data_IF_657441217199
#
_entry.id   IF_657441217199
#
_cell.length_a   1.000
_cell.length_b   1.000
_cell.length_c   1.000
_cell.angle_alpha   90.00
_cell.angle_beta   90.00
_cell.angle_gamma   90.00
#
_symmetry.space_group_name_H-M   'P 1'
#
loop_
_entity.id
_entity.type
_entity.pdbx_description
1 polymer ?
#
# COMPACT_ATOMS: atom_id res chain seq x y z
N UNK A 1 -23.12 -10.63 2.87
CA UNK A 1 -23.43 -9.43 3.42
C UNK A 1 -23.45 -8.04 3.42
N UNK A 2 -25.01 -7.83 2.99
CA UNK A 2 -25.47 -6.60 2.23
C UNK A 2 -24.59 -5.13 2.59
N UNK A 3 -25.08 -4.57 0.90
CA UNK A 3 -24.54 -2.81 1.27
C UNK A 3 -24.58 -2.65 2.04
N UNK A 4 -26.11 -2.47 2.65
CA UNK A 4 -26.30 -1.50 3.87
C UNK A 4 -25.72 -1.87 4.80
N UNK A 5 -25.28 -3.44 5.55
CA UNK A 5 -24.06 -3.58 6.05
C UNK A 5 -23.07 -3.23 6.47
N UNK A 6 -22.45 -3.50 5.10
CA UNK A 6 -21.13 -2.93 4.71
C UNK A 6 -21.14 -1.48 4.80
N UNK A 7 -22.19 -0.39 4.49
CA UNK A 7 -21.85 0.39 4.80
C UNK A 7 -21.38 0.72 6.17
N UNK A 8 -22.58 0.48 7.39
CA UNK A 8 -22.52 0.59 8.55
C UNK A 8 -21.26 0.21 9.30
N UNK A 9 -20.56 -0.69 8.68
CA UNK A 9 -19.34 -1.75 9.22
C UNK A 9 -18.24 -0.34 8.84
N UNK A 10 -18.10 0.19 7.80
CA UNK A 10 -17.19 1.13 7.32
C UNK A 10 -17.52 2.71 8.16
N UNK A 11 -18.62 2.99 9.06
CA UNK A 11 -19.42 4.00 9.22
C UNK A 11 -20.10 4.84 8.67
N UNK A 12 -20.57 4.75 7.02
CA UNK A 12 -21.84 5.37 6.35
C UNK A 12 -22.90 4.74 6.80
N UNK A 13 -23.53 6.26 6.10
CA UNK A 13 -25.33 5.89 6.32
C UNK A 13 -25.83 5.29 5.50
N UNK A 14 -26.43 3.91 5.15
CA UNK A 14 -27.61 3.19 4.62
C UNK A 14 -28.03 4.03 3.55
N UNK A 15 -28.22 5.24 3.26
CA UNK A 15 -28.72 6.02 2.85
C UNK A 15 -27.69 6.70 1.68
N UNK A 16 -26.50 6.64 2.39
CA UNK A 16 -25.13 7.17 1.39
C UNK A 16 -24.65 6.91 0.09
N UNK A 17 -24.65 6.90 -0.95
CA UNK A 17 -23.48 6.89 -1.73
C UNK A 17 -21.79 7.44 -1.84
N UNK A 18 -21.41 6.75 -0.64
CA UNK A 18 -19.96 6.46 -0.82
C UNK A 18 -19.32 6.61 -1.90
N UNK A 19 -17.99 7.53 -2.19
CA UNK A 19 -16.95 7.63 -3.19
C UNK A 19 -16.06 6.27 -2.86
N UNK A 20 -15.28 5.42 -4.05
CA UNK A 20 -13.88 4.94 -3.51
C UNK A 20 -13.17 5.17 -2.71
N UNK A 21 -12.72 6.68 -2.95
CA UNK A 21 -11.66 7.29 -2.17
C UNK A 21 -12.37 7.86 -0.82
N UNK A 22 -13.43 7.91 -0.59
CA UNK A 22 -14.16 7.89 0.49
C UNK A 22 -14.20 6.08 1.53
N UNK A 23 -14.55 5.46 0.65
CA UNK A 23 -14.77 4.06 1.16
C UNK A 23 -13.19 3.56 1.38
N UNK A 24 -12.23 3.76 0.62
CA UNK A 24 -10.80 3.41 1.03
C UNK A 24 -10.10 4.29 2.68
N UNK A 25 -10.48 5.62 2.34
CA UNK A 25 -10.37 6.30 3.47
C UNK A 25 -10.83 5.77 4.83
N UNK A 26 -11.98 5.26 4.55
CA UNK A 26 -12.98 5.08 5.95
C UNK A 26 -12.04 3.48 6.31
N UNK A 27 -11.94 2.44 5.85
CA UNK A 27 -11.47 1.41 5.48
C UNK A 27 -10.08 1.34 6.26
N UNK A 28 -9.19 2.87 5.36
CA UNK A 28 -7.75 2.73 6.20
C UNK A 28 -7.69 2.95 7.73
N UNK A 29 -8.64 3.36 8.14
CA UNK A 29 -8.97 4.36 9.63
C UNK A 29 -9.43 2.76 10.49
N UNK A 30 -10.46 2.31 9.81
CA UNK A 30 -11.36 0.92 10.86
C UNK A 30 -10.43 -0.29 10.54
N UNK A 31 -9.17 -0.57 9.50
CA UNK A 31 -8.01 -1.26 9.89
C UNK A 31 -7.24 -1.02 11.10
N UNK A 32 -6.58 0.23 11.20
CA UNK A 32 -5.68 0.71 11.94
C UNK A 32 -6.62 0.73 13.56
N UNK A 33 -7.96 0.72 13.74
CA UNK A 33 -8.20 0.30 14.84
C UNK A 33 -8.61 -0.58 15.24
N UNK A 34 -8.78 -2.08 14.55
CA UNK A 34 -8.90 -3.15 14.69
C UNK A 34 -7.83 -3.87 14.60
N UNK A 35 -6.38 -3.46 14.40
CA UNK A 35 -5.17 -4.11 13.37
C UNK A 35 -4.54 -5.30 14.87
N UNK A 36 -4.64 -6.28 14.59
CA UNK A 36 -4.35 -7.21 15.54
C UNK A 36 -3.15 -6.76 16.29
N UNK A 37 -2.07 -6.52 16.15
CA UNK A 37 -0.66 -5.72 16.38
C UNK A 37 -0.72 -5.07 17.32
N UNK A 38 -2.07 -4.26 17.59
CA UNK A 38 -2.59 -3.28 18.12
C UNK A 38 -3.62 -3.53 19.58
N UNK A 39 -3.13 -4.61 19.68
CA UNK A 39 -3.88 -5.40 20.76
C UNK A 39 -3.28 -6.52 21.65
N UNK A 40 -3.59 -6.51 23.01
CA UNK A 40 -2.26 -7.57 23.78
C UNK A 40 -3.08 -9.13 23.10
N UNK A 41 -2.68 -9.82 23.34
CA UNK A 41 -2.60 -11.37 23.00
C UNK A 41 -4.20 -12.19 23.51
N UNK A 42 -4.99 -11.81 24.23
CA UNK A 42 -6.02 -12.49 25.26
C UNK A 42 -7.31 -11.46 24.11
N UNK A 43 -7.04 -10.00 23.20
CA UNK A 43 -8.04 -9.34 22.88
C UNK A 43 -8.05 -9.60 21.02
N UNK A 44 -6.60 -10.25 20.54
CA UNK A 44 -6.03 -10.28 19.16
C UNK A 44 -7.18 -11.74 18.17
N UNK A 45 -7.78 -12.53 19.16
CA UNK A 45 -8.93 -12.87 18.44
C UNK A 45 -10.27 -12.04 18.07
N UNK A 46 -10.53 -11.00 18.83
CA UNK A 46 -11.26 -10.30 18.42
C UNK A 46 -11.06 -8.82 17.47
N UNK A 47 -9.86 -8.52 17.85
CA UNK A 47 -9.27 -7.95 16.88
C UNK A 47 -9.88 -8.54 15.58
N UNK A 48 -8.74 -9.33 14.97
CA UNK A 48 -8.91 -10.53 14.10
C UNK A 48 -10.76 -10.28 13.32
N UNK A 49 -11.01 -10.86 14.02
CA UNK A 49 -13.09 -11.27 13.74
C UNK A 49 -13.08 -9.84 13.26
N UNK A 50 -12.92 -8.78 13.65
CA UNK A 50 -13.12 -7.26 13.88
C UNK A 50 -12.84 -6.94 12.59
N UNK A 51 -11.35 -7.01 12.24
CA UNK A 51 -10.56 -6.82 10.98
C UNK A 51 -10.84 -7.61 10.09
N UNK A 52 -11.12 -9.07 10.06
CA UNK A 52 -12.01 -9.56 8.82
C UNK A 52 -13.57 -9.22 8.67
N UNK A 53 -14.56 -8.60 9.44
CA UNK A 53 -15.53 -8.03 9.21
C UNK A 53 -15.60 -6.37 8.21
N UNK A 54 -14.33 -6.30 8.94
CA UNK A 54 -13.87 -4.52 7.88
C UNK A 54 -13.39 -4.75 6.43
N UNK A 55 -13.17 -5.86 5.79
CA UNK A 55 -11.98 -6.34 5.07
C UNK A 55 -12.65 -6.83 4.48
N UNK A 56 -14.12 -7.56 4.87
CA UNK A 56 -15.25 -8.16 3.45
C UNK A 56 -16.41 -7.04 3.18
N UNK A 57 -16.73 -6.16 4.49
CA UNK A 57 -17.36 -5.01 3.92
C UNK A 57 -16.67 -3.73 2.76
N UNK A 58 -14.97 -3.99 2.59
CA UNK A 58 -14.55 -3.26 1.83
C UNK A 58 -14.74 -3.73 0.61
N UNK A 59 -14.26 -5.09 0.54
CA UNK A 59 -14.49 -5.69 -1.11
C UNK A 59 -16.09 -5.80 -1.47
N UNK A 60 -17.17 -5.74 -0.62
CA UNK A 60 -18.62 -5.63 -0.81
C UNK A 60 -18.92 -4.27 -1.61
N UNK A 61 -18.09 -3.22 -0.86
CA UNK A 61 -18.51 -1.81 -0.98
C UNK A 61 -17.81 -1.51 -2.57
N UNK A 62 -16.17 -2.37 -2.43
CA UNK A 62 -15.68 -1.71 -3.88
C UNK A 62 -16.32 -2.06 -4.90
N UNK A 63 -16.71 -3.78 -4.82
CA UNK A 63 -17.20 -4.48 -6.45
C UNK A 63 -18.64 -3.52 -6.01
N UNK A 64 -19.79 -3.24 -5.39
CA UNK A 64 -20.92 -2.66 -5.19
C UNK A 64 -20.69 -1.53 -6.60
N UNK A 65 -19.49 -0.37 -6.43
CA UNK A 65 -19.14 1.13 -6.90
C UNK A 65 -18.66 1.12 -7.88
N UNK A 66 -17.72 -0.58 -8.59
CA UNK A 66 -17.12 -1.10 -9.75
C UNK A 66 -17.60 -1.43 -10.44
N UNK A 67 -19.33 -1.83 -10.62
CA UNK A 67 -20.22 -3.03 -11.41
C UNK A 67 -19.82 -3.78 -11.43
N UNK A 68 -18.89 -4.59 -10.48
CA UNK A 68 -18.54 -5.78 -10.78
C UNK A 68 -19.66 -6.36 -9.75
N UNK A 69 -20.75 -7.29 -10.82
CA UNK A 69 -21.88 -8.32 -10.29
C UNK A 69 -21.01 -9.15 -10.00
N UNK A 70 -19.87 -9.81 -9.17
CA UNK A 70 -19.93 -11.09 -8.54
C UNK A 70 -21.12 -11.54 -7.81
N UNK A 71 -22.27 -11.77 -8.71
CA UNK A 71 -23.70 -12.59 -7.96
C UNK A 71 -22.13 -14.21 -7.55
N UNK A 72 -23.05 -14.33 -6.41
CA UNK A 72 -22.82 -15.08 -5.42
C UNK A 72 -22.16 -16.30 -5.34
N UNK A 73 -20.97 -16.66 -4.60
CA UNK A 73 -20.76 -17.65 -4.25
C UNK A 73 -19.77 -17.82 -2.18
N UNK A 74 -20.41 -18.03 -2.00
CA UNK A 74 -19.27 -18.33 -0.83
C UNK A 74 -17.94 -18.97 -1.01
N UNK A 75 -16.95 -18.78 -0.66
CA UNK A 75 -16.19 -19.52 -1.15
C UNK A 75 -15.08 -19.33 -0.27
N UNK A 76 -14.89 -19.46 0.90
CA UNK A 76 -13.34 -19.68 1.59
C UNK A 76 -12.16 -19.47 0.57
N UNK A 77 -11.90 -18.77 0.27
CA UNK A 77 -10.40 -18.69 -0.40
C UNK A 77 -9.59 -17.99 0.68
N UNK A 78 -8.48 -19.51 0.91
CA UNK A 78 -7.57 -19.85 1.42
C UNK A 78 -6.90 -19.18 0.40
N UNK A 79 -6.49 -17.89 0.73
CA UNK A 79 -4.88 -17.35 -0.24
C UNK A 79 -4.19 -18.29 -0.76
N UNK A 80 -3.94 -19.22 -1.39
CA UNK A 80 -3.20 -19.83 -2.14
C UNK A 80 -2.07 -18.94 -3.00
N UNK A 81 -1.33 -18.17 -2.29
CA UNK A 81 -0.24 -17.31 -3.15
C UNK A 81 0.24 -18.57 -4.47
N UNK A 82 -0.33 -18.85 -5.37
CA UNK A 82 0.37 -19.08 -6.93
C UNK A 82 0.57 -17.85 -7.30
N UNK A 83 1.53 -17.39 -7.34
CA UNK A 83 2.62 -16.25 -8.83
C UNK A 83 1.18 -17.00 -9.87
N UNK A 84 0.50 -16.20 -9.67
CA UNK A 84 -0.16 -15.21 -11.31
C UNK A 84 0.54 -15.13 -12.19
N UNK A 85 0.22 -16.71 -13.12
CA UNK A 85 1.47 -16.44 -14.47
C UNK A 85 0.41 -15.69 -15.65
N UNK A 86 1.61 -14.54 -15.85
CA UNK A 86 0.98 -13.34 -17.37
C UNK A 86 0.90 -14.19 -17.87
N UNK A 87 -0.58 -14.21 -18.81
CA UNK A 87 -1.07 -14.76 -20.12
C UNK A 87 0.14 -14.14 -21.23
N UNK A 88 0.69 -15.45 -21.73
CA UNK A 88 1.67 -15.32 -23.02
C UNK A 88 0.84 -15.09 -23.97
N UNK A 89 0.65 -14.06 -25.01
CA UNK A 89 0.05 -13.05 -25.55
C UNK A 89 0.96 -12.98 -26.95
N UNK A 90 1.29 -13.27 -27.85
CA UNK A 90 2.38 -13.37 -28.63
C UNK A 90 2.24 -12.01 -29.55
N UNK A 91 3.81 -11.86 -29.72
CA UNK A 91 4.19 -11.44 -31.47
C UNK A 91 4.27 -9.95 -31.57
N UNK A 92 4.58 -9.35 -31.40
CA UNK A 92 5.69 -7.83 -32.77
C UNK A 92 7.12 -7.95 -31.99
N UNK A 93 8.15 -7.79 -32.38
CA UNK A 93 9.37 -6.67 -32.09
C UNK A 93 9.70 -5.95 -31.38
N UNK A 94 10.67 -6.55 -30.75
CA UNK A 94 11.37 -5.30 -29.80
C UNK A 94 12.50 -4.87 -29.79
N UNK A 95 12.49 -3.45 -30.64
CA UNK A 95 14.20 -2.84 -30.32
C UNK A 95 13.34 -1.24 -29.29
N UNK A 96 13.56 -1.47 -28.31
CA UNK A 96 13.48 0.34 -27.03
C UNK A 96 12.51 0.08 -26.24
N UNK A 97 12.29 -1.18 -25.42
CA UNK A 97 12.42 -1.50 -23.60
C UNK A 97 13.22 -1.84 -23.35
N UNK A 98 13.91 -0.88 -22.07
CA UNK A 98 15.53 -1.02 -21.70
C UNK A 98 16.27 0.08 -22.80
N UNK A 99 16.25 1.81 -22.06
CA UNK A 99 17.05 1.80 -20.66
C UNK A 99 16.01 3.15 -19.90
N UNK A 100 15.20 3.19 -19.11
CA UNK A 100 15.00 4.83 -18.36
C UNK A 100 16.56 5.37 -17.58
N UNK A 101 17.67 3.91 -17.00
CA UNK A 101 18.23 4.01 -16.42
C UNK A 101 19.72 4.13 -16.40
N UNK A 102 19.91 3.94 -17.77
CA UNK A 102 21.07 3.97 -17.94
C UNK A 102 21.40 5.18 -18.54
N UNK A 103 20.70 6.04 -19.21
CA UNK A 103 20.68 7.35 -18.93
C UNK A 103 21.13 8.06 -17.34
N UNK A 104 20.62 7.92 -16.59
CA UNK A 104 20.26 8.10 -15.12
C UNK A 104 22.23 7.94 -15.10
N UNK A 105 22.70 6.56 -15.13
CA UNK A 105 23.65 6.43 -14.93
C UNK A 105 25.00 7.03 -15.56
N UNK A 106 24.92 7.70 -16.89
CA UNK A 106 25.90 8.47 -17.68
C UNK A 106 25.55 9.44 -17.35
N UNK A 107 24.92 10.22 -17.55
CA UNK A 107 24.45 11.31 -16.61
C UNK A 107 24.84 12.12 -15.38
N UNK A 108 25.34 11.46 -13.75
CA UNK A 108 25.64 11.43 -12.73
C UNK A 108 27.00 11.55 -12.76
N UNK A 109 27.81 10.47 -13.64
CA UNK A 109 29.29 10.47 -13.74
C UNK A 109 29.77 12.19 -14.40
N UNK A 110 29.07 12.44 -15.59
CA UNK A 110 29.55 13.83 -16.59
C UNK A 110 29.16 14.81 -15.83
N UNK A 111 28.07 15.04 -15.50
CA UNK A 111 27.38 16.48 -14.77
C UNK A 111 27.74 16.78 -12.96
N UNK A 112 28.20 15.90 -12.55
CA UNK A 112 27.62 16.26 -10.92
C UNK A 112 28.64 15.96 -9.95
N UNK A 113 30.22 15.16 -10.17
CA UNK A 113 31.19 14.62 -9.61
C UNK A 113 32.34 15.38 -8.73
N UNK A 114 32.18 16.95 -8.76
CA UNK A 114 33.20 17.53 -8.50
C UNK A 114 33.38 18.70 -7.30
N UNK A 115 32.19 19.00 -6.90
CA UNK A 115 31.74 20.20 -5.70
C UNK A 115 31.05 19.40 -4.52
N UNK A 116 30.86 18.07 -4.24
CA UNK A 116 31.05 17.34 -2.80
C UNK A 116 31.52 17.97 -1.75
N UNK A 117 33.15 17.19 -2.25
CA UNK A 117 33.94 17.12 -1.26
C UNK A 117 34.33 18.31 -0.54
N UNK A 118 34.00 19.80 -1.07
CA UNK A 118 34.27 20.99 -0.62
C UNK A 118 33.00 21.79 0.52
N UNK A 119 31.78 21.21 0.46
CA UNK A 119 30.77 21.80 1.07
C UNK A 119 30.50 20.62 1.96
N UNK A 120 31.10 19.69 2.03
CA UNK A 120 31.16 19.03 3.01
C UNK A 120 32.40 19.31 4.15
N UNK A 121 33.73 19.22 3.68
CA UNK A 121 34.53 20.03 4.44
C UNK A 121 34.47 21.32 5.30
N UNK A 122 33.49 22.22 4.22
CA UNK A 122 33.58 23.49 4.86
C UNK A 122 31.96 23.05 6.11
N UNK A 123 30.84 22.31 5.59
CA UNK A 123 30.48 22.45 7.14
C UNK A 123 30.74 21.87 8.21
N UNK A 124 31.85 20.55 8.10
CA UNK A 124 32.69 20.01 9.33
C UNK A 124 33.59 21.14 9.70
N UNK A 125 33.61 22.46 9.34
CA UNK A 125 34.61 23.21 9.78
C UNK A 125 33.74 24.09 10.84
N UNK A 126 32.50 24.30 10.25
CA UNK A 126 31.36 25.50 10.84
C UNK A 126 31.05 24.46 11.72
N UNK A 127 30.68 23.25 11.76
CA UNK A 127 29.98 22.55 12.89
C UNK A 127 31.01 21.04 13.85
N UNK A 128 31.66 21.72 14.24
CA UNK A 128 32.82 20.33 15.04
C UNK A 128 32.01 19.42 15.83
N UNK A 129 31.85 18.02 15.11
CA UNK A 129 30.63 17.27 16.26
C UNK A 129 32.08 16.81 17.17
N UNK A 130 31.86 17.14 18.09
CA UNK A 130 32.30 16.84 19.71
C UNK A 130 32.11 15.39 20.14
N UNK A 131 33.08 14.26 20.00
CA UNK A 131 32.78 12.62 19.87
C UNK A 131 33.03 12.23 21.55
N UNK A 132 32.01 12.34 22.44
CA UNK A 132 32.46 12.26 23.83
C UNK A 132 33.07 10.74 24.11
N UNK A 133 33.23 9.74 23.13
CA UNK A 133 34.17 8.26 23.39
C UNK A 133 35.19 8.34 22.08
N UNK A 134 35.75 9.25 21.84
CA UNK A 134 36.95 9.53 21.52
C UNK A 134 37.82 10.56 22.90
N UNK A 135 38.70 9.56 23.39
CA UNK A 135 39.65 10.74 24.59
C UNK A 135 40.19 12.15 23.90
#
# INVERSE_FOLDING_TARGET
MLVDEAKILLGFSTNSCPTPCQVKAAYRRKVWETHPDCFPVHLKPDAELKFKMISEAYTCLLSAITGTRHEGQHGVGYSRVVRSGVPRGGRKNHPLIGLPFIFIILGTVTLGGTNIARAYRKQRADCPSHNPFLP
#
